data_IF_328586174028
#
_entry.id   IF_328586174028
#
_cell.length_a   1.000
_cell.length_b   1.000
_cell.length_c   1.000
_cell.angle_alpha   90.00
_cell.angle_beta   90.00
_cell.angle_gamma   90.00
#
_symmetry.space_group_name_H-M   'P 1'
#
loop_
_entity.id
_entity.type
_entity.pdbx_description
1 polymer ?
#
# COMPACT_ATOMS: atom_id res chain seq x y z
N UNK A 1 -10.95 -1.99 27.29
CA UNK A 1 -10.13 -2.39 26.28
C UNK A 1 -9.43 -3.35 27.37
N UNK A 2 -8.84 -4.36 26.55
CA UNK A 2 -8.45 -5.45 26.91
C UNK A 2 -6.97 -5.72 26.39
N UNK A 3 -5.86 -6.08 27.45
CA UNK A 3 -4.39 -5.80 27.12
C UNK A 3 -3.71 -7.06 28.03
N UNK A 4 -3.42 -7.72 27.48
CA UNK A 4 -2.38 -9.04 27.66
C UNK A 4 -0.78 -8.30 28.17
N UNK A 5 -0.10 -6.72 27.58
CA UNK A 5 0.76 -6.54 27.97
C UNK A 5 1.45 -5.25 28.87
N UNK A 6 -0.04 -5.16 29.07
CA UNK A 6 -0.18 -3.40 29.99
C UNK A 6 -0.35 -3.88 31.38
N UNK A 7 0.17 -3.39 32.24
CA UNK A 7 -0.16 -3.30 33.52
C UNK A 7 -1.33 -2.18 33.94
N UNK A 8 -2.11 -2.02 34.95
CA UNK A 8 -3.01 -1.30 35.30
C UNK A 8 -2.68 0.33 35.62
N UNK A 9 -1.71 0.87 34.84
CA UNK A 9 -1.66 1.95 35.03
C UNK A 9 -1.69 2.96 33.85
N UNK A 10 -2.23 4.74 34.86
CA UNK A 10 -2.68 5.67 33.66
C UNK A 10 -1.51 6.31 32.82
N UNK A 11 -1.85 6.71 31.72
CA UNK A 11 -1.18 7.82 31.63
C UNK A 11 -1.73 8.99 31.14
N UNK A 12 -1.14 10.24 30.67
CA UNK A 12 -1.80 11.73 30.74
C UNK A 12 -1.69 11.95 29.25
N UNK A 13 -3.34 12.11 28.17
CA UNK A 13 -2.97 12.32 27.30
C UNK A 13 -3.80 13.60 26.82
N UNK A 14 -3.45 14.11 25.53
CA UNK A 14 -4.30 15.43 25.50
C UNK A 14 -5.15 15.19 24.57
N UNK A 15 -6.85 15.95 25.37
CA UNK A 15 -7.81 16.44 24.37
C UNK A 15 -8.25 17.74 23.61
N UNK A 16 -8.85 17.16 23.10
CA UNK A 16 -8.99 18.58 21.72
C UNK A 16 -10.65 18.67 22.42
N UNK A 17 -11.10 19.60 23.41
CA UNK A 17 -12.15 19.88 23.65
C UNK A 17 -13.77 20.53 22.53
N UNK A 18 -14.83 20.54 22.39
CA UNK A 18 -15.73 20.92 21.69
C UNK A 18 -15.11 22.60 21.40
N UNK A 19 -14.68 23.52 22.20
CA UNK A 19 -14.03 24.62 22.16
C UNK A 19 -12.86 25.40 21.87
N UNK A 20 -12.25 23.96 21.55
CA UNK A 20 -10.99 23.67 20.45
C UNK A 20 -9.99 23.92 21.90
N UNK A 21 -9.83 24.11 22.46
CA UNK A 21 -8.94 23.82 23.88
C UNK A 21 -8.23 22.27 24.07
N UNK A 22 -7.44 22.47 24.47
CA UNK A 22 -6.08 21.11 25.12
C UNK A 22 -6.45 21.34 26.37
N UNK A 23 -6.95 20.02 26.74
CA UNK A 23 -6.96 19.61 27.96
C UNK A 23 -6.33 18.01 28.17
N UNK A 24 -5.62 18.24 29.65
CA UNK A 24 -5.15 17.20 30.16
C UNK A 24 -5.58 15.83 30.71
N UNK A 25 -5.95 14.96 30.49
CA UNK A 25 -6.63 13.60 31.20
C UNK A 25 -5.99 12.43 31.53
N UNK A 26 -6.12 12.16 32.08
CA UNK A 26 -5.72 10.27 32.66
C UNK A 26 -6.44 9.27 31.87
N UNK A 27 -5.80 8.83 31.55
CA UNK A 27 -6.35 7.15 30.44
C UNK A 27 -6.07 6.53 30.77
N UNK A 28 -6.40 5.14 31.01
CA UNK A 28 -5.20 3.93 30.45
C UNK A 28 -4.21 4.00 29.67
N UNK A 29 -2.94 3.26 29.91
CA UNK A 29 -1.98 3.24 29.32
C UNK A 29 -2.45 2.42 28.43
N UNK A 30 -2.97 1.37 28.07
CA UNK A 30 -4.07 0.81 26.77
C UNK A 30 -4.42 0.95 26.22
N UNK A 31 -5.03 2.51 26.31
CA UNK A 31 -6.18 3.11 25.37
C UNK A 31 -5.14 4.01 24.75
N UNK A 32 -4.28 4.60 25.48
CA UNK A 32 -3.16 5.39 25.12
C UNK A 32 -2.33 4.43 23.79
N UNK A 33 -1.77 3.52 24.05
CA UNK A 33 -1.16 2.88 23.18
C UNK A 33 -1.75 2.52 21.96
N UNK A 34 -3.12 2.09 22.55
CA UNK A 34 -3.78 1.84 21.24
C UNK A 34 -4.71 2.54 20.31
N UNK A 35 -4.74 3.42 20.67
CA UNK A 35 -4.73 4.71 20.09
C UNK A 35 -3.56 4.93 18.88
N UNK A 36 -2.31 5.16 19.50
CA UNK A 36 -1.31 4.93 18.71
C UNK A 36 -1.30 4.15 17.63
N UNK A 37 -1.10 2.73 17.95
CA UNK A 37 -1.20 2.08 16.71
C UNK A 37 -2.42 1.45 16.12
N UNK A 38 -3.45 1.95 16.70
CA UNK A 38 -4.72 1.20 15.31
C UNK A 38 -4.51 1.83 14.65
N UNK A 39 -4.50 3.39 13.95
CA UNK A 39 -4.34 3.56 12.51
C UNK A 39 -3.69 3.13 11.52
N UNK A 40 -2.72 2.22 11.89
CA UNK A 40 -1.65 1.50 10.54
C UNK A 40 -2.71 1.09 9.43
N UNK A 41 -3.49 0.24 9.63
CA UNK A 41 -4.20 -0.64 8.39
C UNK A 41 -5.12 0.69 7.84
N UNK A 42 -5.74 1.80 8.50
CA UNK A 42 -6.20 2.74 7.69
C UNK A 42 -5.62 3.63 6.86
N UNK A 43 -4.25 3.82 7.40
CA UNK A 43 -3.46 4.53 6.80
C UNK A 43 -2.75 3.70 5.05
N UNK A 44 -2.49 2.74 5.68
CA UNK A 44 -1.99 1.86 4.37
C UNK A 44 -3.45 1.59 3.86
N UNK A 45 -4.39 1.02 3.56
CA UNK A 45 -5.62 1.78 2.53
C UNK A 45 -5.44 2.82 2.14
N UNK A 46 -5.45 4.31 2.71
CA UNK A 46 -5.37 5.71 2.37
C UNK A 46 -4.77 5.52 1.44
N UNK A 47 -3.36 5.68 1.87
CA UNK A 47 -2.47 5.43 0.89
C UNK A 47 -2.14 4.46 -0.49
N UNK A 48 -2.94 3.42 -0.45
CA UNK A 48 -3.19 2.55 -1.82
C UNK A 48 -4.40 3.14 -2.33
N UNK A 49 -5.38 4.15 -1.76
CA UNK A 49 -6.09 4.71 -2.54
C UNK A 49 -5.80 5.82 -3.24
N UNK A 50 -4.47 6.36 -2.89
CA UNK A 50 -4.06 7.68 -3.43
C UNK A 50 -4.38 7.76 -5.04
N UNK A 51 -3.69 6.69 -5.65
CA UNK A 51 -3.80 6.03 -7.02
C UNK A 51 -4.17 5.03 -7.52
N UNK A 52 -6.10 4.87 -6.73
CA UNK A 52 -6.30 3.62 -6.97
C UNK A 52 -6.38 3.67 -8.41
N UNK A 53 -6.68 2.19 -8.97
CA UNK A 53 -6.83 1.92 -10.37
C UNK A 53 -8.11 0.96 -10.36
N UNK A 54 -8.93 2.53 -9.58
CA UNK A 54 -10.51 1.39 -10.19
C UNK A 54 -11.53 1.83 -11.46
N UNK A 55 -11.87 0.83 -11.87
CA UNK A 55 -12.23 0.33 -13.01
C UNK A 55 -13.40 -0.35 -13.50
N UNK A 56 -13.99 0.06 -13.85
CA UNK A 56 -16.20 -0.28 -13.24
C UNK A 56 -15.66 -1.51 -14.61
N UNK A 57 -16.09 -2.56 -13.71
CA UNK A 57 -15.84 -4.28 -14.59
C UNK A 57 -16.67 -4.92 -13.61
N UNK A 58 -17.85 -5.70 -14.81
CA UNK A 58 -18.79 -6.71 -14.08
C UNK A 58 -17.80 -8.65 -13.34
N UNK A 59 -16.52 -8.15 -13.24
CA UNK A 59 -15.47 -9.20 -12.68
C UNK A 59 -15.28 -8.47 -11.24
N UNK A 60 -15.67 -9.17 -10.39
CA UNK A 60 -15.28 -8.85 -9.11
C UNK A 60 -13.85 -9.22 -9.09
N UNK A 61 -13.47 -10.10 -8.93
CA UNK A 61 -12.23 -10.51 -9.07
C UNK A 61 -11.03 -9.66 -9.63
N UNK A 62 -11.29 -8.51 -10.82
CA UNK A 62 -10.00 -7.58 -10.72
C UNK A 62 -10.13 -6.83 -9.89
N UNK A 63 -11.25 -5.98 -9.00
CA UNK A 63 -11.08 -4.95 -8.41
C UNK A 63 -9.71 -5.78 -7.25
N UNK A 64 -10.12 -7.02 -6.72
CA UNK A 64 -9.11 -7.65 -5.81
C UNK A 64 -7.86 -7.77 -6.06
N UNK A 65 -7.64 -8.40 -7.37
CA UNK A 65 -6.52 -8.38 -7.85
C UNK A 65 -5.50 -6.77 -7.98
N UNK A 66 -6.27 -5.56 -8.38
CA UNK A 66 -5.74 -4.48 -8.65
C UNK A 66 -5.57 -3.68 -7.14
N UNK A 67 -6.45 -3.98 -6.15
CA UNK A 67 -5.58 -3.93 -4.67
C UNK A 67 -4.66 -4.65 -3.93
N UNK A 68 -4.43 -5.78 -4.63
CA UNK A 68 -3.37 -6.27 -4.03
C UNK A 68 -1.98 -5.88 -5.05
N UNK A 69 -2.52 -5.31 -6.03
CA UNK A 69 -1.68 -5.05 -6.42
C UNK A 69 -0.54 -3.75 -6.60
N UNK A 70 -1.39 -2.88 -5.76
CA UNK A 70 -1.45 -1.85 -5.26
C UNK A 70 -0.94 -1.38 -4.05
N UNK A 71 -0.92 -3.11 -3.41
CA UNK A 71 -0.92 -2.77 -1.60
C UNK A 71 0.95 -3.28 -2.31
N UNK A 72 1.39 -3.85 -2.90
CA UNK A 72 2.77 -4.27 -3.70
C UNK A 72 3.37 -3.74 -4.12
N UNK A 73 2.80 -2.31 -4.76
CA UNK A 73 3.45 -1.09 -5.57
C UNK A 73 3.93 -0.32 -4.24
N UNK A 74 2.83 0.08 -3.05
CA UNK A 74 2.94 1.10 -1.84
C UNK A 74 4.10 0.13 -0.81
N UNK A 75 4.02 -1.48 -0.65
CA UNK A 75 4.84 -1.82 -0.41
C UNK A 75 6.46 -1.90 -0.37
N UNK A 76 6.84 -1.89 -2.39
CA UNK A 76 7.91 -1.78 -2.28
C UNK A 76 8.10 0.12 -2.61
N UNK A 77 7.71 0.38 -2.70
CA UNK A 77 7.53 2.06 -2.22
C UNK A 77 8.45 2.25 -0.84
N UNK A 78 7.51 1.34 0.43
CA UNK A 78 8.33 1.94 1.53
C UNK A 78 9.44 1.58 1.89
N UNK A 79 9.62 0.31 1.10
CA UNK A 79 11.17 -0.67 0.73
C UNK A 79 12.14 0.11 0.32
N UNK A 80 11.57 0.59 -0.48
CA UNK A 80 12.35 1.52 -1.70
C UNK A 80 13.15 3.04 -0.83
N UNK A 81 12.46 3.69 -0.33
CA UNK A 81 12.58 4.66 0.80
C UNK A 81 13.15 4.66 1.87
N UNK A 82 12.95 3.34 2.49
CA UNK A 82 14.04 2.60 3.57
C UNK A 82 15.66 2.50 3.07
N UNK A 83 15.48 1.45 2.34
CA UNK A 83 17.27 1.30 1.31
C UNK A 83 17.90 2.65 0.50
N UNK A 84 17.22 3.79 0.32
CA UNK A 84 17.47 4.80 -0.03
C UNK A 84 17.55 6.53 1.12
N UNK A 85 16.93 5.81 1.89
CA UNK A 85 17.13 6.74 3.29
C UNK A 85 16.67 8.15 2.55
N UNK A 86 16.09 8.26 1.68
CA UNK A 86 15.02 9.48 0.91
C UNK A 86 13.70 9.37 0.99
N UNK A 87 12.80 9.87 1.39
CA UNK A 87 11.58 10.33 1.20
C UNK A 87 11.42 10.28 -0.38
N UNK A 88 10.73 9.94 -1.04
CA UNK A 88 10.24 10.06 -2.52
C UNK A 88 9.02 10.17 -2.73
N UNK A 89 8.33 10.86 -3.04
CA UNK A 89 6.55 11.22 -3.53
C UNK A 89 6.23 9.69 -4.53
N UNK A 90 4.73 9.18 -3.88
CA UNK A 90 4.89 7.59 -4.56
C UNK A 90 4.22 7.83 -6.28
N UNK A 91 3.90 9.07 -6.18
CA UNK A 91 4.10 9.26 -7.65
C UNK A 91 5.68 9.38 -8.32
N UNK A 92 5.70 10.05 -7.64
CA UNK A 92 7.65 9.80 -8.58
C UNK A 92 7.83 8.05 -8.46
N UNK A 93 8.07 7.29 -7.76
CA UNK A 93 8.12 5.98 -7.41
C UNK A 93 6.95 5.46 -8.74
N UNK A 94 6.02 5.44 -9.03
CA UNK A 94 4.71 4.76 -9.48
C UNK A 94 5.28 5.39 -10.98
N UNK A 95 5.33 6.42 -11.49
CA UNK A 95 5.65 6.56 -12.97
C UNK A 95 7.10 5.93 -13.73
N UNK A 96 8.25 6.02 -13.12
CA UNK A 96 8.98 4.92 -14.14
C UNK A 96 9.40 3.94 -13.30
N UNK A 97 7.95 2.85 -12.14
CA UNK A 97 8.02 1.34 -12.48
C UNK A 97 7.08 1.26 -13.50
N UNK A 98 6.25 1.99 -14.13
CA UNK A 98 5.16 1.83 -14.99
C UNK A 98 5.44 1.78 -15.98
N UNK A 99 6.65 2.69 -16.78
CA UNK A 99 7.34 2.92 -17.69
C UNK A 99 8.50 1.75 -17.58
N UNK A 100 9.05 1.01 -16.63
CA UNK A 100 9.80 0.10 -17.11
C UNK A 100 8.97 -0.95 -17.12
N UNK A 101 7.77 -1.19 -16.55
CA UNK A 101 6.53 -2.62 -16.63
C UNK A 101 5.77 -2.76 -18.58
N UNK A 102 6.02 -1.65 -18.83
CA UNK A 102 5.64 -1.62 -20.35
C UNK A 102 6.54 -2.13 -21.00
N UNK A 103 7.38 -1.28 -20.92
CA UNK A 103 8.74 -1.93 -21.88
C UNK A 103 9.19 -2.93 -21.28
N UNK A 104 9.02 -3.77 -20.48
CA UNK A 104 9.31 -5.55 -19.93
C UNK A 104 8.09 -6.49 -21.09
N UNK A 105 7.25 -5.65 -20.36
CA UNK A 105 5.53 -6.31 -21.15
C UNK A 105 5.65 -6.48 -22.88
N UNK A 106 6.29 -5.50 -22.98
CA UNK A 106 6.54 -5.34 -25.03
C UNK A 106 7.41 -6.19 -25.35
N UNK A 107 8.66 -6.79 -24.50
CA UNK A 107 9.83 -7.59 -25.24
C UNK A 107 9.66 -8.95 -24.93
N UNK A 108 9.09 -9.25 -23.68
CA UNK A 108 7.85 -10.33 -23.47
C UNK A 108 7.57 -11.13 -24.16
N UNK A 109 6.39 -9.77 -24.86
CA UNK A 109 5.49 -10.32 -25.79
C UNK A 109 5.97 -10.40 -27.57
N UNK A 110 7.09 -9.54 -27.98
CA UNK A 110 7.75 -10.05 -29.11
C UNK A 110 8.48 -10.90 -28.97
N UNK A 111 9.24 -11.36 -27.32
CA UNK A 111 9.89 -12.89 -27.25
C UNK A 111 8.78 -13.77 -27.44
N UNK A 112 7.82 -13.99 -26.97
CA UNK A 112 6.62 -14.60 -27.36
C UNK A 112 6.39 -15.16 -28.73
N UNK A 113 5.85 -14.40 -29.65
CA UNK A 113 5.43 -14.06 -30.80
C UNK A 113 6.88 -14.87 -31.37
N UNK A 114 8.07 -14.66 -31.30
CA UNK A 114 9.16 -15.37 -32.28
C UNK A 114 9.76 -17.06 -31.70
N UNK A 115 9.06 -16.68 -30.57
CA UNK A 115 8.84 -18.38 -30.42
C UNK A 115 8.09 -19.41 -30.95
N UNK A 116 6.95 -18.50 -30.95
CA UNK A 116 5.72 -19.16 -31.97
C UNK A 116 5.69 -19.22 -33.17
N UNK A 117 6.81 -18.58 -33.76
CA UNK A 117 6.51 -18.45 -35.28
C UNK A 117 7.59 -19.41 -35.79
N UNK A 118 8.00 -20.41 -34.79
CA UNK A 118 9.08 -21.43 -35.41
C UNK A 118 8.04 -22.77 -35.54
N UNK A 119 7.40 -22.57 -36.18
CA UNK A 119 6.78 -23.80 -36.82
C UNK A 119 6.94 -24.34 -37.99
N UNK A 120 8.12 -25.55 -37.79
CA UNK A 120 8.21 -26.52 -39.01
C UNK A 120 7.29 -26.45 -40.48
N UNK A 121 7.98 -26.14 -41.23
CA UNK A 121 6.61 -26.12 -42.40
C UNK A 121 6.70 -27.61 -42.72
N UNK A 122 5.33 -28.27 -42.62
CA UNK A 122 5.24 -29.79 -43.18
C UNK A 122 5.68 -29.92 -44.73
N UNK A 123 7.07 -30.23 -45.14
CA UNK A 123 7.15 -30.52 -45.88
C UNK A 123 6.18 -31.76 -46.63
N UNK A 124 5.58 -31.53 -47.92
CA UNK A 124 5.05 -32.05 -48.13
C UNK A 124 5.42 -33.71 -49.14
#
# INVERSE_FOLDING_TARGET
>A
MLSNCHEAKYAKVNRTMKNVTREEFECSETIEFYNKIMGGVDLADQVANVYELDRKSCKWWKKVFFRLLMSAVVNSWIAYCGLKHRKTPLLEFIVPLAKALKASGKLNAQYQRRRGTIRPSKTS
#
